data_IF_436606695985
#
_entry.id   IF_436606695985
#
_cell.length_a   1.000
_cell.length_b   1.000
_cell.length_c   1.000
_cell.angle_alpha   90.00
_cell.angle_beta   90.00
_cell.angle_gamma   90.00
#
_symmetry.space_group_name_H-M   'P 1'
#
loop_
_entity.id
_entity.type
_entity.pdbx_description
1 polymer ?
#
# COMPACT_ATOMS: atom_id res chain seq x y z
N UNK A 1 -1.85 -21.46 3.74
CA UNK A 1 -3.19 -21.23 4.31
C UNK A 1 -3.80 -22.58 4.72
N UNK A 2 -4.31 -23.71 3.26
CA UNK A 2 -4.95 -24.27 3.45
C UNK A 2 -4.16 -25.43 4.35
N UNK A 3 -3.14 -25.38 4.92
CA UNK A 3 -2.29 -26.70 5.81
C UNK A 3 -3.07 -26.26 7.16
N UNK A 4 -3.73 -24.90 7.49
CA UNK A 4 -4.24 -24.80 9.04
C UNK A 4 -5.56 -24.77 8.98
N UNK A 5 -6.24 -24.95 7.66
CA UNK A 5 -7.64 -25.07 8.29
C UNK A 5 -8.55 -26.64 7.44
N UNK A 6 -9.40 -26.95 7.80
CA UNK A 6 -9.77 -28.19 7.52
C UNK A 6 -10.17 -27.98 5.85
N UNK A 7 -9.94 -28.95 4.89
CA UNK A 7 -9.99 -28.30 3.56
C UNK A 7 -11.61 -28.32 2.93
N UNK A 8 -12.35 -29.58 4.03
CA UNK A 8 -13.61 -29.26 4.09
C UNK A 8 -14.72 -27.59 4.31
N UNK A 9 -13.64 -26.88 4.92
CA UNK A 9 -14.48 -25.66 5.59
C UNK A 9 -13.88 -24.85 4.60
N UNK A 10 -12.88 -24.78 3.71
CA UNK A 10 -12.15 -23.73 2.61
C UNK A 10 -13.07 -23.94 1.01
N UNK A 11 -13.61 -22.99 0.42
CA UNK A 11 -14.24 -22.80 -1.01
C UNK A 11 -13.32 -22.34 -1.83
N UNK A 12 -12.58 -22.98 -2.85
CA UNK A 12 -11.51 -21.82 -3.94
C UNK A 12 -12.40 -21.61 -5.27
N UNK A 13 -12.38 -20.23 -5.27
CA UNK A 13 -12.69 -19.28 -6.75
C UNK A 13 -12.17 -18.86 -7.05
N UNK A 14 -12.25 -19.22 -8.55
CA UNK A 14 -10.96 -19.05 -9.70
C UNK A 14 -11.09 -17.59 -10.08
N UNK A 15 -12.64 -16.97 -10.10
CA UNK A 15 -12.81 -15.57 -9.97
C UNK A 15 -13.24 -15.18 -8.98
N UNK A 16 -12.69 -13.94 -8.63
CA UNK A 16 -13.47 -13.03 -7.51
C UNK A 16 -14.72 -12.91 -7.50
N UNK A 17 -15.39 -12.83 -8.69
CA UNK A 17 -17.12 -12.18 -9.20
C UNK A 17 -17.61 -13.00 -8.60
N UNK A 18 -17.51 -14.90 -8.53
CA UNK A 18 -18.26 -16.06 -8.17
C UNK A 18 -18.64 -16.14 -6.63
N UNK A 19 -16.86 -15.61 -6.17
CA UNK A 19 -17.05 -15.17 -4.90
C UNK A 19 -17.96 -14.36 -4.10
N UNK A 20 -18.04 -12.84 -4.65
CA UNK A 20 -19.00 -12.12 -4.59
C UNK A 20 -20.46 -12.35 -4.60
N UNK A 21 -21.00 -13.14 -5.65
CA UNK A 21 -22.23 -13.83 -5.44
C UNK A 21 -22.92 -14.88 -4.92
N UNK A 22 -21.67 -15.41 -3.66
CA UNK A 22 -21.98 -16.26 -2.72
C UNK A 22 -22.93 -15.99 -1.80
N UNK A 23 -24.09 -15.98 -1.67
CA UNK A 23 -24.75 -15.40 -0.25
C UNK A 23 -23.93 -16.17 1.39
N UNK A 24 -23.24 -16.88 1.37
CA UNK A 24 -22.31 -17.26 2.74
C UNK A 24 -21.73 -16.06 2.83
N UNK A 25 -20.65 -15.21 1.99
CA UNK A 25 -19.40 -14.53 1.73
C UNK A 25 -20.52 -13.21 2.00
N UNK A 26 -20.12 -12.94 3.38
CA UNK A 26 -20.43 -11.47 3.13
C UNK A 26 -19.54 -10.31 3.98
N UNK A 27 -18.29 -10.46 3.69
CA UNK A 27 -16.97 -10.09 4.15
C UNK A 27 -15.96 -10.43 3.38
N UNK A 28 -14.98 -9.08 2.62
CA UNK A 28 -13.93 -9.66 1.62
C UNK A 28 -12.79 -8.63 2.00
N UNK A 29 -11.54 -10.08 2.19
CA UNK A 29 -10.13 -8.96 2.27
C UNK A 29 -9.89 -8.99 1.20
N UNK A 30 -9.78 -7.22 0.74
CA UNK A 30 -8.79 -7.32 -0.80
C UNK A 30 -7.88 -7.15 -0.57
N UNK A 31 -6.47 -8.10 -0.82
CA UNK A 31 -4.98 -7.89 -0.77
C UNK A 31 -4.44 -8.51 -1.88
N UNK A 32 -4.58 -7.46 -2.84
CA UNK A 32 -4.10 -7.54 -4.45
C UNK A 32 -3.16 -6.81 -4.91
N UNK A 33 -2.62 -6.59 -5.63
CA UNK A 33 -2.03 -4.90 -6.48
C UNK A 33 -2.74 -4.21 -6.54
N UNK A 34 -1.70 -2.91 -6.18
CA UNK A 34 -2.50 -1.86 -5.76
C UNK A 34 -3.62 -1.31 -7.31
N UNK A 35 -3.00 -1.17 -8.31
CA UNK A 35 -4.26 -1.32 -9.30
C UNK A 35 -5.32 -2.07 -9.88
N UNK A 36 -5.76 -3.16 -8.92
CA UNK A 36 -6.74 -3.98 -8.83
C UNK A 36 -7.81 -3.52 -7.42
N UNK A 37 -7.21 -2.76 -6.32
CA UNK A 37 -8.11 -2.01 -5.64
C UNK A 37 -9.48 -1.37 -5.80
N UNK A 38 -9.29 -1.20 -7.01
CA UNK A 38 -10.58 0.04 -7.37
C UNK A 38 -11.45 -0.68 -7.47
N UNK A 39 -11.50 -1.62 -8.97
CA UNK A 39 -12.35 -2.36 -9.36
C UNK A 39 -12.61 -3.29 -8.68
N UNK A 40 -11.91 -4.54 -7.73
CA UNK A 40 -12.81 -5.42 -6.69
C UNK A 40 -13.27 -4.82 -5.66
N UNK A 41 -12.79 -3.33 -4.87
CA UNK A 41 -13.12 -3.09 -3.95
C UNK A 41 -14.84 -2.20 -4.31
N UNK A 42 -14.96 -1.64 -5.26
CA UNK A 42 -16.09 -1.28 -6.41
C UNK A 42 -17.20 -2.41 -6.47
N UNK A 43 -16.68 -3.37 -7.22
CA UNK A 43 -17.27 -4.38 -7.20
C UNK A 43 -18.66 -5.28 -6.24
N UNK A 44 -17.18 -5.09 -4.73
CA UNK A 44 -17.61 -6.27 -3.79
C UNK A 44 -18.39 -5.11 -2.70
N UNK A 45 -18.34 -3.72 -2.73
CA UNK A 45 -19.07 -3.10 -2.22
C UNK A 45 -21.02 -2.87 -3.01
N UNK A 46 -20.91 -2.78 -3.91
CA UNK A 46 -21.90 -3.05 -4.62
C UNK A 46 -22.85 -4.57 -4.67
N UNK A 47 -22.03 -5.68 -4.33
CA UNK A 47 -22.45 -6.80 -3.88
C UNK A 47 -23.47 -6.94 -2.46
N UNK A 48 -22.45 -5.24 -1.75
CA UNK A 48 -23.47 -5.24 -0.32
C UNK A 48 -22.66 -6.23 0.84
N UNK A 49 -21.33 -6.65 0.30
CA UNK A 49 -20.27 -7.35 1.48
C UNK A 49 -19.61 -6.09 2.24
N UNK A 50 -19.22 -6.81 3.21
CA UNK A 50 -18.31 -5.42 3.73
C UNK A 50 -16.84 -5.61 3.31
N UNK A 51 -16.16 -4.45 3.09
CA UNK A 51 -14.34 -4.91 2.69
C UNK A 51 -13.85 -4.18 3.73
N UNK A 52 -13.10 -5.05 3.79
CA UNK A 52 -11.09 -4.45 4.65
C UNK A 52 -10.90 -4.44 2.88
N UNK A 53 -9.82 -3.96 2.97
CA UNK A 53 -9.26 -3.30 1.25
C UNK A 53 -8.03 -2.88 2.26
N UNK A 54 -6.58 -3.34 1.41
CA UNK A 54 -5.32 -3.05 1.95
C UNK A 54 -5.26 -1.87 1.43
N UNK A 55 -3.66 -1.12 1.46
CA UNK A 55 -3.37 0.13 1.34
C UNK A 55 -2.97 0.21 0.17
N UNK A 56 -2.18 1.16 -0.68
CA UNK A 56 -3.20 2.36 -0.82
C UNK A 56 -4.96 1.92 -1.13
N UNK A 57 -5.41 2.95 -1.23
CA UNK A 57 -7.05 2.62 -1.61
C UNK A 57 -7.15 2.18 -2.66
N UNK A 58 -6.57 3.44 -3.58
CA UNK A 58 -6.32 2.98 -5.02
C UNK A 58 -5.00 3.77 -5.78
N UNK A 59 -5.10 3.98 -6.80
CA UNK A 59 -3.51 4.17 -7.62
C UNK A 59 -3.84 6.14 -8.34
N UNK A 60 -5.51 6.04 -7.89
CA UNK A 60 -5.30 7.55 -8.33
C UNK A 60 -6.67 7.98 -7.39
N UNK A 61 -6.52 9.34 -8.05
CA UNK A 61 -7.74 10.00 -6.64
C UNK A 61 -9.34 9.99 -7.41
N UNK A 62 -9.25 9.18 -8.63
CA UNK A 62 -10.89 9.04 -8.93
C UNK A 62 -11.14 7.56 -8.42
N UNK A 63 -10.10 6.50 -8.57
CA UNK A 63 -10.58 5.76 -8.32
C UNK A 63 -10.94 5.41 -6.49
N UNK A 64 -10.01 6.20 -5.69
CA UNK A 64 -10.53 6.77 -4.22
C UNK A 64 -12.14 6.81 -4.17
N UNK A 65 -12.36 7.89 -5.22
CA UNK A 65 -13.69 9.18 -5.18
C UNK A 65 -15.23 7.27 -5.47
N UNK A 66 -14.29 6.38 -6.61
CA UNK A 66 -15.52 5.41 -7.27
C UNK A 66 -15.50 4.42 -5.81
N UNK A 67 -14.65 4.34 -5.06
CA UNK A 67 -14.72 3.64 -4.19
C UNK A 67 -15.27 3.88 -2.66
N UNK A 68 -15.43 5.08 -2.55
CA UNK A 68 -16.13 5.79 -1.35
C UNK A 68 -17.23 5.93 -1.58
N UNK A 69 -17.67 6.48 -3.59
CA UNK A 69 -19.24 6.47 -3.97
C UNK A 69 -19.94 4.94 -3.53
N UNK A 70 -19.06 3.89 -3.90
CA UNK A 70 -20.26 2.76 -3.83
C UNK A 70 -20.16 2.39 -2.98
N UNK A 71 -19.46 2.47 -2.01
CA UNK A 71 -19.12 2.34 0.37
C UNK A 71 -20.69 2.74 0.76
N UNK A 72 -20.71 4.51 -0.27
CA UNK A 72 -21.91 5.31 0.14
C UNK A 72 -23.27 5.10 -0.35
N UNK A 73 -23.38 4.18 -1.67
CA UNK A 73 -24.45 4.31 -2.55
C UNK A 73 -25.04 2.80 -2.21
N UNK A 74 -24.08 2.04 -1.56
CA UNK A 74 -24.26 0.62 -1.13
C UNK A 74 -24.93 0.59 0.42
N UNK A 75 -24.30 1.34 0.84
CA UNK A 75 -24.61 1.41 2.30
C UNK A 75 -23.55 0.12 2.72
N UNK A 76 -22.81 -0.09 2.14
CA UNK A 76 -22.06 -1.29 2.59
C UNK A 76 -20.57 -0.74 3.45
N UNK A 77 -20.18 -1.40 4.74
CA UNK A 77 -18.77 -1.09 5.36
C UNK A 77 -17.91 -1.44 4.57
N UNK A 78 -16.75 -0.47 4.53
CA UNK A 78 -15.52 -0.25 4.06
C UNK A 78 -14.42 0.34 5.18
N UNK A 79 -13.35 -0.67 5.34
CA UNK A 79 -12.42 -0.45 6.16
C UNK A 79 -11.12 -0.51 5.58
N UNK A 80 -10.29 0.50 5.44
CA UNK A 80 -8.81 0.42 5.32
C UNK A 80 -7.71 0.47 5.67
N UNK A 81 -6.79 -0.61 5.42
CA UNK A 81 -5.52 -0.91 6.11
C UNK A 81 -4.37 -0.25 6.40
N UNK A 82 -4.87 0.99 6.83
CA UNK A 82 -3.98 1.78 7.93
C UNK A 82 -3.46 1.02 9.20
N UNK A 83 -2.55 -0.16 8.82
CA UNK A 83 -2.24 -1.16 10.21
C UNK A 83 -1.15 -0.64 10.83
N UNK A 84 -0.61 0.41 10.49
CA UNK A 84 0.60 1.01 11.77
C UNK A 84 -0.08 1.58 12.50
N UNK A 85 -1.46 2.09 12.55
CA UNK A 85 -2.09 2.61 13.39
C UNK A 85 -2.19 1.73 14.63
N UNK A 86 -2.08 0.39 14.54
CA UNK A 86 -2.13 -0.67 15.34
C UNK A 86 -1.08 -1.24 15.72
N UNK A 87 0.31 -0.84 15.63
CA UNK A 87 1.51 -0.96 15.31
C UNK A 87 1.95 -0.76 17.24
N UNK A 88 2.63 -1.05 18.45
CA UNK A 88 2.49 -1.05 19.57
C UNK A 88 3.21 0.88 20.15
N UNK A 89 4.42 0.77 19.48
CA UNK A 89 4.69 2.15 19.76
C UNK A 89 4.07 3.11 18.83
N UNK A 90 3.03 3.03 18.07
CA UNK A 90 2.34 4.52 17.40
C UNK A 90 1.42 4.51 18.04
N UNK A 91 0.46 3.52 18.47
CA UNK A 91 -0.49 3.44 19.97
C UNK A 91 -0.12 4.70 20.75
N UNK A 92 1.58 4.01 21.66
CA UNK A 92 2.34 4.10 22.97
C UNK A 92 2.03 5.86 22.39
N UNK A 93 2.64 6.43 21.78
CA UNK A 93 2.58 7.59 20.95
C UNK A 93 1.76 8.71 20.29
N UNK A 94 0.36 8.05 20.47
CA UNK A 94 -0.58 8.46 20.29
C UNK A 94 -1.67 8.62 22.00
N UNK A 95 -0.97 7.45 22.56
CA UNK A 95 -1.49 7.51 23.98
C UNK A 95 -0.66 8.76 24.83
N UNK A 96 0.46 9.00 24.68
CA UNK A 96 1.15 10.42 25.51
C UNK A 96 0.76 11.24 24.76
N UNK A 97 -0.04 11.56 23.36
CA UNK A 97 -0.13 13.17 22.50
C UNK A 97 -1.77 13.10 23.51
N UNK A 98 -2.41 12.18 23.71
CA UNK A 98 -3.85 12.51 23.70
C UNK A 98 -4.13 12.95 25.14
N UNK A 99 -3.22 12.28 26.42
CA UNK A 99 -3.08 12.79 27.68
C UNK A 99 -2.60 13.91 28.08
N UNK A 100 -2.17 14.68 26.54
CA UNK A 100 -2.01 16.22 27.43
C UNK A 100 -0.66 16.28 27.52
N UNK A 101 0.27 15.43 28.30
CA UNK A 101 1.64 15.62 29.09
C UNK A 101 2.34 16.41 28.35
N UNK A 102 2.48 16.29 26.81
CA UNK A 102 3.44 17.04 25.92
C UNK A 102 3.20 18.16 25.53
N UNK A 103 2.03 18.55 25.86
CA UNK A 103 0.97 19.94 25.37
C UNK A 103 0.68 19.51 23.92
N UNK A 104 0.42 20.82 23.13
CA UNK A 104 0.25 20.78 21.60
C UNK A 104 1.17 20.31 20.82
N UNK A 105 1.19 19.68 20.18
CA UNK A 105 1.49 19.10 18.66
C UNK A 105 2.02 20.57 17.76
N UNK A 106 2.90 20.99 17.68
CA UNK A 106 3.55 21.51 16.82
C UNK A 106 3.79 21.45 15.70
N UNK A 107 5.04 20.53 15.62
CA UNK A 107 5.93 19.94 14.54
C UNK A 107 5.76 18.30 14.57
N UNK A 108 5.63 17.90 13.19
CA UNK A 108 6.12 16.25 13.25
C UNK A 108 6.95 15.81 12.20
N UNK A 109 7.90 14.95 12.12
CA UNK A 109 9.01 14.89 11.36
C UNK A 109 8.72 13.43 11.39
N UNK A 110 8.71 12.95 9.90
CA UNK A 110 9.28 11.30 9.58
C UNK A 110 10.07 11.58 8.43
N UNK A 111 10.87 10.03 8.94
CA UNK A 111 12.03 10.27 8.23
C UNK A 111 12.02 8.37 8.07
N UNK A 112 11.71 7.87 6.78
CA UNK A 112 11.38 6.47 6.17
C UNK A 112 12.88 6.17 5.45
N UNK A 113 13.60 5.26 5.93
CA UNK A 113 14.50 4.98 5.47
C UNK A 113 14.30 2.99 5.06
N UNK A 114 14.20 2.50 3.88
CA UNK A 114 14.00 1.29 3.45
C UNK A 114 15.27 0.48 2.89
N UNK A 115 15.41 -0.47 4.05
CA UNK A 115 17.18 -1.45 3.72
C UNK A 115 16.79 -1.86 2.80
N UNK A 116 15.29 -2.91 2.09
CA UNK A 116 15.22 -3.48 1.70
C UNK A 116 14.71 -2.93 -0.27
N UNK A 117 15.14 -1.38 -0.28
CA UNK A 117 14.33 -0.86 -1.36
C UNK A 117 14.36 -1.67 -2.57
N UNK A 118 15.12 -2.29 -3.35
CA UNK A 118 15.50 -3.14 -4.36
C UNK A 118 14.27 -3.78 -4.81
N UNK A 119 13.45 -3.89 -3.87
CA UNK A 119 12.54 -4.67 -3.89
C UNK A 119 11.23 -4.61 -4.82
N UNK A 120 11.37 -2.93 -4.36
CA UNK A 120 9.80 -2.14 -4.78
C UNK A 120 9.98 -1.92 -6.59
N UNK A 121 11.71 -2.13 -7.17
CA UNK A 121 11.88 -2.12 -8.31
C UNK A 121 12.19 -3.51 -8.92
N UNK A 122 11.85 -4.59 -8.81
CA UNK A 122 11.77 -5.92 -9.25
C UNK A 122 10.45 -6.31 -9.62
N UNK A 123 9.20 -5.38 -8.95
CA UNK A 123 8.01 -6.21 -9.45
C UNK A 123 7.24 -4.49 -9.64
N UNK A 124 6.42 -4.47 -9.34
CA UNK A 124 4.83 -4.28 -9.84
C UNK A 124 4.64 -2.86 -9.27
N UNK A 125 5.62 -2.44 -8.16
CA UNK A 125 5.97 -1.04 -7.62
C UNK A 125 6.88 -0.46 -8.22
N UNK A 126 7.41 -0.69 -9.58
CA UNK A 126 8.70 0.04 -10.44
C UNK A 126 8.22 1.00 -11.17
N UNK A 127 6.78 0.48 -11.44
CA UNK A 127 5.74 1.40 -12.55
C UNK A 127 4.57 2.50 -11.87
N UNK A 128 4.34 4.06 -12.29
CA UNK A 128 3.00 4.65 -12.07
C UNK A 128 2.31 3.90 -12.57
N UNK A 129 2.11 3.40 -13.53
CA UNK A 129 0.94 2.79 -14.12
C UNK A 129 0.26 1.55 -13.02
N UNK A 130 1.49 0.66 -12.14
CA UNK A 130 0.58 0.18 -11.67
C UNK A 130 0.56 0.01 -10.10
N UNK A 131 1.35 1.49 -9.26
CA UNK A 131 1.44 1.87 -8.24
C UNK A 131 1.14 3.46 -7.37
N UNK A 132 1.54 3.70 -8.77
CA UNK A 132 1.74 5.52 -9.05
C UNK A 132 2.96 5.85 -8.27
N UNK A 133 3.72 5.33 -7.92
CA UNK A 133 5.15 5.92 -7.09
C UNK A 133 5.31 5.22 -5.57
N UNK A 134 6.59 5.69 -5.04
CA UNK A 134 6.79 5.24 -3.41
C UNK A 134 5.62 5.87 -2.83
N UNK A 135 5.57 7.45 -2.63
CA UNK A 135 5.06 8.08 -1.79
C UNK A 135 3.53 8.11 -1.76
N UNK A 136 2.85 7.21 -2.29
CA UNK A 136 1.84 6.63 -2.49
C UNK A 136 1.78 5.65 -1.68
N UNK A 137 2.55 4.20 -2.40
CA UNK A 137 2.74 3.22 -2.03
C UNK A 137 3.36 2.69 -0.72
N UNK A 138 4.03 3.74 -0.43
CA UNK A 138 5.09 3.45 1.24
C UNK A 138 4.47 4.37 1.79
N UNK A 139 4.63 5.33 1.48
CA UNK A 139 4.30 7.00 2.29
C UNK A 139 3.08 7.05 2.73
N UNK A 140 2.15 5.84 2.25
CA UNK A 140 0.66 6.15 2.72
C UNK A 140 0.57 6.13 3.87
N UNK A 141 1.43 5.18 4.39
CA UNK A 141 1.36 4.79 6.20
C UNK A 141 2.05 6.02 6.88
N UNK A 142 3.03 7.00 6.52
CA UNK A 142 3.54 7.72 7.33
C UNK A 142 2.85 8.92 7.07
N UNK A 143 1.81 9.33 6.25
CA UNK A 143 1.02 10.26 5.79
C UNK A 143 -0.33 10.14 6.48
N UNK A 144 -1.02 8.95 7.20
CA UNK A 144 -1.77 8.66 7.93
C UNK A 144 -1.70 8.35 9.12
N UNK A 145 -0.17 7.98 9.89
CA UNK A 145 0.11 8.53 11.08
C UNK A 145 0.22 9.99 11.40
N UNK A 146 1.09 10.46 10.86
CA UNK A 146 1.22 12.06 10.86
C UNK A 146 -0.18 12.85 11.04
N UNK A 147 -1.42 12.41 10.51
CA UNK A 147 -2.16 12.98 10.45
C UNK A 147 -3.35 12.79 11.90
N UNK A 148 -3.15 11.42 11.65
CA UNK A 148 -3.65 10.45 13.17
C UNK A 148 -2.74 11.31 14.50
N UNK A 149 -1.61 11.38 14.48
CA UNK A 149 -0.59 11.97 15.76
C UNK A 149 -0.73 13.14 15.81
N UNK A 150 -1.16 14.23 14.47
CA UNK A 150 -1.31 15.52 14.93
C UNK A 150 -2.50 16.28 14.87
N UNK A 151 -3.72 15.09 14.86
CA UNK A 151 -5.07 15.58 15.41
C UNK A 151 -5.65 16.78 13.51
N UNK A 152 -4.90 16.47 12.71
CA UNK A 152 -4.97 17.10 11.44
C UNK A 152 -5.24 16.57 9.95
N UNK A 153 -5.63 17.05 9.11
CA UNK A 153 -5.35 17.03 7.78
C UNK A 153 -4.78 18.28 7.21
N UNK A 154 -3.43 17.64 6.07
CA UNK A 154 -2.80 18.60 5.36
C UNK A 154 -3.55 19.81 5.06
N UNK A 155 -3.17 20.81 4.90
CA UNK A 155 -4.14 21.97 4.08
C UNK A 155 -3.16 22.56 2.97
N UNK A 156 -2.40 22.18 2.98
CA UNK A 156 -1.27 22.51 1.96
C UNK A 156 -0.10 21.40 1.91
N UNK A 157 0.22 21.08 0.62
CA UNK A 157 1.62 20.02 0.08
C UNK A 157 2.49 20.35 -0.50
N UNK A 158 4.00 20.88 -0.79
CA UNK A 158 4.70 20.68 -1.47
C UNK A 158 5.30 19.12 -1.19
N UNK A 159 5.79 18.52 -2.62
CA UNK A 159 6.86 17.58 -2.78
C UNK A 159 7.40 17.65 -4.02
N UNK A 160 8.47 16.68 -3.89
CA UNK A 160 9.47 16.45 -4.74
C UNK A 160 10.15 15.19 -4.44
N UNK A 161 10.64 14.26 -5.78
CA UNK A 161 10.94 13.52 -5.79
C UNK A 161 11.85 12.93 -7.36
N UNK A 162 12.54 12.04 -7.07
CA UNK A 162 13.58 11.72 -8.13
C UNK A 162 13.86 10.26 -8.47
N UNK A 163 14.27 9.56 -9.50
CA UNK A 163 14.97 8.36 -9.62
C UNK A 163 16.00 8.48 -9.86
N UNK A 164 17.45 8.93 -8.88
CA UNK A 164 18.32 8.99 -9.31
C UNK A 164 19.59 7.60 -8.93
N UNK A 165 19.22 6.70 -7.84
CA UNK A 165 20.17 5.63 -8.20
C UNK A 165 19.60 4.31 -8.40
N UNK A 166 18.41 4.11 -8.82
CA UNK A 166 17.82 2.64 -9.41
C UNK A 166 17.52 3.30 -11.18
N UNK A 167 18.22 4.17 -11.75
CA UNK A 167 17.93 4.90 -12.48
C UNK A 167 19.45 4.17 -13.67
N UNK A 168 20.37 4.26 -12.65
CA UNK A 168 21.99 3.86 -13.12
C UNK A 168 22.28 2.26 -12.78
N UNK A 169 21.72 1.57 -12.73
CA UNK A 169 21.18 -0.09 -12.31
C UNK A 169 21.07 -0.47 -14.23
N UNK A 170 22.11 -1.13 -14.53
CA UNK A 170 22.44 -1.82 -15.89
C UNK A 170 21.50 -3.19 -16.15
N UNK A 171 21.70 -3.80 -15.07
CA UNK A 171 21.21 -5.60 -14.60
C UNK A 171 19.49 -5.78 -14.31
N UNK A 172 19.01 -5.17 -15.51
CA UNK A 172 17.29 -5.25 -15.69
C UNK A 172 17.55 -6.83 -16.58
N UNK A 173 16.04 -7.32 -15.76
CA UNK A 173 15.15 -8.10 -16.45
C UNK A 173 14.74 -7.61 -18.09
N UNK A 174 14.76 -8.94 -18.76
CA UNK A 174 14.24 -8.68 -20.00
C UNK A 174 12.75 -8.72 -20.27
N UNK A 175 12.34 -7.73 -20.95
CA UNK A 175 10.77 -7.90 -20.89
C UNK A 175 9.98 -8.89 -21.18
N UNK A 176 9.37 -9.51 -20.27
CA UNK A 176 8.25 -10.86 -19.84
C UNK A 176 9.04 -11.72 -19.40
N UNK A 177 10.30 -11.18 -18.65
CA UNK A 177 11.31 -12.33 -17.72
C UNK A 177 10.72 -11.63 -16.26
N UNK A 178 10.24 -13.15 -15.02
CA UNK A 178 9.85 -13.14 -14.15
C UNK A 178 11.28 -12.60 -13.14
N UNK A 179 11.30 -11.83 -12.20
CA UNK A 179 12.01 -11.96 -10.94
C UNK A 179 12.34 -13.00 -10.29
N UNK A 180 13.55 -13.40 -9.67
CA UNK A 180 13.45 -14.40 -9.02
C UNK A 180 13.25 -14.25 -7.56
N UNK A 181 12.24 -15.54 -7.39
CA UNK A 181 11.50 -14.89 -6.16
C UNK A 181 12.18 -15.34 -5.01
N UNK A 182 13.71 -16.17 -5.09
CA UNK A 182 14.65 -16.38 -4.08
C UNK A 182 15.58 -15.59 -3.43
N UNK A 183 15.31 -14.35 -4.41
CA UNK A 183 16.36 -13.24 -3.74
C UNK A 183 15.89 -12.75 -2.36
N UNK A 184 16.35 -13.21 -1.26
CA UNK A 184 16.12 -12.58 -0.11
C UNK A 184 16.63 -11.02 -0.03
N UNK A 185 15.25 -10.12 0.95
CA UNK A 185 16.03 -8.75 1.23
C UNK A 185 17.50 -8.98 2.31
N UNK A 186 18.26 -10.04 2.50
CA UNK A 186 19.38 -10.31 3.49
C UNK A 186 20.69 -10.06 1.76
N UNK A 187 20.12 -10.83 0.95
CA UNK A 187 21.24 -10.62 -0.23
C UNK A 187 21.26 -8.87 -1.23
N UNK A 188 20.71 -8.41 -0.44
CA UNK A 188 20.66 -6.84 -0.77
C UNK A 188 22.40 -6.10 -1.02
N UNK A 189 22.85 -5.18 -1.68
CA UNK A 189 23.99 -5.44 -2.36
C UNK A 189 24.09 -3.90 -2.24
N UNK A 190 25.14 -3.13 -0.92
CA UNK A 190 25.66 -1.89 -1.08
C UNK A 190 26.85 -1.68 -1.67
N UNK A 191 27.18 -0.85 -3.10
CA UNK A 191 25.58 0.32 -3.34
C UNK A 191 25.03 -0.47 -4.05
N UNK A 192 23.59 -0.18 -4.43
CA UNK A 192 22.65 -1.00 -4.82
C UNK A 192 22.96 -0.61 -6.08
N UNK A 193 23.61 -0.34 -6.99
CA UNK A 193 24.02 -0.52 -8.08
C UNK A 193 24.61 -1.71 -8.74
N UNK A 194 24.65 -2.58 -8.12
CA UNK A 194 25.44 -3.58 -8.21
C UNK A 194 24.22 -5.32 -7.86
N UNK A 195 22.69 -4.22 -8.05
CA UNK A 195 21.30 -5.06 -7.34
C UNK A 195 20.95 -5.49 -9.35
N UNK A 196 20.57 -6.91 -8.90
CA UNK A 196 19.90 -7.54 -10.40
C UNK A 196 19.06 -7.57 -10.34
N UNK A 197 18.25 -8.01 -11.24
CA UNK A 197 16.77 -8.76 -11.87
C UNK A 197 15.66 -7.71 -11.18
N UNK A 198 16.31 -6.31 -11.64
CA UNK A 198 15.18 -5.05 -11.29
C UNK A 198 14.26 -5.02 -12.60
N UNK A 199 13.25 -4.66 -12.49
CA UNK A 199 12.27 -4.67 -13.73
C UNK A 199 12.79 -3.87 -14.65
N UNK A 200 12.44 -4.41 -15.82
CA UNK A 200 13.00 -4.08 -17.59
C UNK A 200 12.77 -2.29 -17.42
N UNK A 201 11.99 -1.72 -16.53
CA UNK A 201 11.03 -0.38 -16.68
C UNK A 201 11.08 0.46 -15.48
N UNK A 202 11.43 1.30 -15.07
CA UNK A 202 11.52 2.13 -13.53
C UNK A 202 11.28 3.27 -13.79
N UNK A 203 10.10 3.89 -13.81
CA UNK A 203 9.58 5.16 -14.03
C UNK A 203 8.98 6.08 -12.60
N UNK A 204 9.30 5.14 -11.81
CA UNK A 204 8.72 5.51 -10.02
C UNK A 204 10.11 5.89 -9.51
N UNK A 205 9.73 7.09 -8.52
CA UNK A 205 10.95 7.62 -7.50
C UNK A 205 11.57 6.87 -6.85
N UNK A 206 13.03 6.77 -6.30
CA UNK A 206 13.42 6.17 -6.00
C UNK A 206 14.04 6.54 -3.84
N UNK A 207 13.99 8.12 -4.11
CA UNK A 207 13.44 9.09 -2.67
C UNK A 207 12.54 10.22 -3.19
N UNK A 208 12.12 10.71 -2.10
CA UNK A 208 11.20 11.39 -2.19
C UNK A 208 10.99 12.49 -0.44
N UNK A 209 10.59 13.50 -0.72
CA UNK A 209 10.52 14.03 0.33
C UNK A 209 9.02 14.94 0.26
N UNK A 210 8.50 15.29 1.32
CA UNK A 210 7.16 16.14 1.17
C UNK A 210 6.91 17.31 2.87
N UNK A 211 7.02 18.39 2.44
CA UNK A 211 6.52 19.15 3.42
C UNK A 211 4.46 19.85 3.74
N UNK A 212 4.29 19.48 4.43
CA UNK A 212 2.65 18.97 4.56
C UNK A 212 2.13 20.27 5.57
#
# INVERSE_FOLDING_TARGET
FHEQLPAEKCRDYSDYRDLLRDPEVNTVFIMVRDQYHEEMAVAALNEGKTVFLEKPMAISIEGCDNILRAAYESGSKLFLGHNMRYAPSIRKMKEIIDSGIIGDIQCVWVRHFINYGSCYFRHFCAERETCNGLLLQKGAHDIDVIHWLAGGYTARVTGMGRLSVYNRTKKRLAPGEKPDRKISFSQECWPPLDVTGLAPHIDVEDHSMMLM
#
